data_IF_731530301711
#
_entry.id   IF_731530301711
#
_cell.length_a   1.000
_cell.length_b   1.000
_cell.length_c   1.000
_cell.angle_alpha   90.00
_cell.angle_beta   90.00
_cell.angle_gamma   90.00
#
_symmetry.space_group_name_H-M   'P 1'
#
loop_
_entity.id
_entity.type
_entity.pdbx_description
1 polymer ?
#
# COMPACT_ATOMS: atom_id res chain seq x y z
N UNK A 1 12.67 -2.27 -22.14
CA UNK A 1 11.96 -1.84 -21.23
C UNK A 1 10.27 -1.49 -21.26
N UNK A 2 9.14 -2.06 -20.47
CA UNK A 2 8.25 -2.00 -20.73
C UNK A 2 7.74 -0.81 -20.81
N UNK A 3 6.99 0.17 -21.37
CA UNK A 3 6.36 1.56 -21.46
C UNK A 3 5.43 1.37 -20.27
N UNK A 4 5.28 2.41 -19.68
CA UNK A 4 3.93 2.79 -18.85
C UNK A 4 3.01 3.19 -19.53
N UNK A 5 1.62 2.74 -19.07
CA UNK A 5 -0.02 3.93 -19.90
C UNK A 5 -0.01 4.92 -19.22
N UNK A 6 -0.19 5.99 -19.58
CA UNK A 6 -0.85 7.14 -19.11
C UNK A 6 -1.90 6.85 -17.63
N UNK A 7 -2.78 5.48 -17.81
CA UNK A 7 -3.73 4.83 -16.75
C UNK A 7 -2.56 4.54 -15.64
N UNK A 8 -1.83 3.61 -16.11
CA UNK A 8 -1.07 2.83 -15.20
C UNK A 8 -0.31 4.42 -14.27
N UNK A 9 -0.21 5.29 -15.08
CA UNK A 9 0.60 6.66 -14.17
C UNK A 9 0.01 7.36 -13.01
N UNK A 10 -1.55 7.37 -13.44
CA UNK A 10 -2.72 8.17 -12.85
C UNK A 10 -2.73 6.86 -11.42
N UNK A 11 -2.84 5.67 -11.91
CA UNK A 11 -3.09 4.76 -10.56
C UNK A 11 -1.96 4.47 -9.92
N UNK A 12 -0.65 4.79 -10.41
CA UNK A 12 0.22 4.87 -9.47
C UNK A 12 0.68 5.94 -8.32
N UNK A 13 -0.11 7.18 -9.37
CA UNK A 13 0.01 8.52 -8.71
C UNK A 13 -1.05 8.65 -7.55
N UNK A 14 -2.51 7.74 -7.62
CA UNK A 14 -3.50 7.97 -6.78
C UNK A 14 -3.22 7.27 -5.63
N UNK A 15 -2.32 5.98 -5.90
CA UNK A 15 -1.97 5.13 -5.09
C UNK A 15 -1.29 6.10 -3.92
N UNK A 16 -0.04 6.50 -4.21
CA UNK A 16 0.87 7.07 -3.63
C UNK A 16 0.41 8.31 -2.71
N UNK A 17 -0.54 9.08 -3.06
CA UNK A 17 -1.70 9.86 -2.84
C UNK A 17 -2.14 9.79 -1.59
N UNK A 18 -3.21 7.89 -1.81
CA UNK A 18 -4.07 7.61 -0.94
C UNK A 18 -3.10 6.90 0.66
N UNK A 19 -1.49 6.37 0.18
CA UNK A 19 -0.49 6.18 1.10
C UNK A 19 -0.34 7.33 2.13
N UNK A 20 0.00 8.60 1.34
CA UNK A 20 0.62 9.61 1.82
C UNK A 20 0.17 10.25 2.54
N UNK A 21 -0.63 10.13 3.31
CA UNK A 21 -0.78 10.48 4.82
C UNK A 21 -0.29 9.72 5.97
N UNK A 22 -0.15 10.26 7.11
CA UNK A 22 0.79 9.49 7.98
C UNK A 22 -0.66 8.61 8.65
N UNK A 23 -1.66 8.60 8.99
CA UNK A 23 -2.23 7.70 9.56
C UNK A 23 -2.62 6.47 7.97
N UNK A 24 -2.86 7.10 7.05
CA UNK A 24 -2.53 6.06 6.11
C UNK A 24 -1.35 5.21 5.66
N UNK A 25 -0.52 5.73 5.82
CA UNK A 25 0.97 5.62 5.85
C UNK A 25 1.04 3.95 7.24
N UNK A 26 0.48 4.49 8.20
CA UNK A 26 0.88 3.72 9.40
C UNK A 26 -0.12 2.55 9.11
N UNK A 27 -1.46 2.55 8.60
CA UNK A 27 -2.47 1.58 8.69
C UNK A 27 -1.81 0.34 7.45
N UNK A 28 -1.46 1.19 6.00
CA UNK A 28 -0.80 0.24 5.21
C UNK A 28 0.45 -0.77 5.86
N UNK A 29 1.55 0.02 6.84
CA UNK A 29 2.45 -0.79 7.37
C UNK A 29 1.73 -1.53 8.43
N UNK A 30 1.38 -1.13 9.31
CA UNK A 30 0.25 -2.54 10.15
C UNK A 30 -0.38 -3.64 9.02
N UNK A 31 -0.94 -3.13 8.12
CA UNK A 31 -1.36 -4.11 7.55
C UNK A 31 -0.19 -5.22 6.63
N UNK A 32 0.36 -4.53 6.39
CA UNK A 32 1.40 -5.33 6.01
C UNK A 32 2.35 -6.29 6.78
N UNK A 33 2.99 -5.94 8.32
CA UNK A 33 2.93 -6.96 9.46
C UNK A 33 2.26 -8.18 9.31
N UNK A 34 0.70 -7.97 8.98
CA UNK A 34 -0.58 -9.20 9.09
C UNK A 34 -0.62 -9.81 8.15
N UNK A 35 -0.05 -10.04 6.87
CA UNK A 35 -0.13 -10.72 5.69
C UNK A 35 0.20 -11.68 5.62
N UNK A 36 -0.43 -13.04 5.30
CA UNK A 36 -1.56 -12.79 4.75
C UNK A 36 -3.26 -12.30 5.37
N UNK A 37 -2.76 -12.68 6.30
CA UNK A 37 -4.39 -12.45 7.08
C UNK A 37 -5.16 -11.42 7.38
N UNK A 38 -4.11 -10.46 7.30
CA UNK A 38 -4.79 -9.32 7.60
C UNK A 38 -5.70 -9.07 9.16
N UNK A 39 -6.23 -7.68 9.11
CA UNK A 39 -6.84 -7.11 10.78
C UNK A 39 -8.52 -6.92 10.45
N UNK A 40 -9.11 -7.17 11.09
CA UNK A 40 -10.46 -7.01 11.45
C UNK A 40 -10.25 -5.17 11.48
N UNK A 41 -11.23 -3.76 11.76
CA UNK A 41 -10.81 -2.78 11.78
C UNK A 41 -10.98 -2.15 13.46
N UNK A 42 -11.62 -3.28 14.12
CA UNK A 42 -11.18 -3.02 16.12
C UNK A 42 -9.75 -3.33 16.18
N UNK A 43 -9.09 -4.18 15.54
CA UNK A 43 -8.09 -4.69 15.85
C UNK A 43 -6.94 -3.34 15.02
N UNK A 44 -7.14 -2.74 13.96
CA UNK A 44 -6.44 -1.65 13.21
C UNK A 44 -6.43 -0.42 14.93
N UNK A 45 -8.13 -0.43 14.72
CA UNK A 45 -8.28 0.57 16.24
C UNK A 45 -7.86 0.80 16.95
N UNK A 46 -7.55 -0.74 17.62
CA UNK A 46 -6.70 -0.73 18.97
C UNK A 46 -5.30 -0.66 18.85
N UNK A 47 -4.37 -1.20 17.92
CA UNK A 47 -2.94 -0.73 17.57
C UNK A 47 -2.65 0.82 17.09
N UNK A 48 -3.25 1.19 16.53
CA UNK A 48 -3.36 2.61 16.20
C UNK A 48 -3.96 3.85 17.22
N UNK A 49 -4.49 3.79 17.52
CA UNK A 49 -5.57 4.33 18.54
C UNK A 49 -6.01 5.43 17.79
N UNK A 50 -6.75 5.45 16.71
CA UNK A 50 -7.68 6.11 16.00
C UNK A 50 -9.23 5.77 15.66
N UNK A 51 -9.62 6.83 16.40
CA UNK A 51 -11.68 6.61 16.44
C UNK A 51 -11.57 5.91 15.35
N UNK A 52 -13.43 5.56 15.53
CA UNK A 52 -13.91 4.83 14.18
C UNK A 52 -14.28 5.43 13.25
N UNK A 53 -14.52 6.09 13.58
CA UNK A 53 -14.80 7.02 12.22
C UNK A 53 -13.71 7.68 11.31
N UNK A 54 -12.73 7.73 11.97
CA UNK A 54 -11.64 8.34 11.04
C UNK A 54 -10.70 7.10 10.49
N UNK A 55 -10.91 5.84 10.93
CA UNK A 55 -10.30 5.14 10.45
C UNK A 55 -11.15 4.35 9.50
N UNK A 56 -12.59 4.10 9.42
CA UNK A 56 -13.06 3.78 8.54
C UNK A 56 -13.16 4.95 7.11
N UNK A 57 -13.02 6.10 7.62
CA UNK A 57 -12.67 7.10 6.45
C UNK A 57 -11.22 6.95 5.60
N UNK A 58 -10.24 6.56 6.39
CA UNK A 58 -8.57 6.15 5.60
C UNK A 58 -8.58 5.07 4.99
N UNK A 59 -9.46 3.93 5.77
CA UNK A 59 -9.83 2.76 4.75
C UNK A 59 -10.68 2.80 3.57
N UNK A 60 -11.55 3.52 3.55
CA UNK A 60 -12.24 3.69 2.51
C UNK A 60 -11.46 4.46 1.50
N UNK A 61 -10.44 5.22 1.64
CA UNK A 61 -9.85 5.94 1.01
C UNK A 61 -8.45 4.65 -0.05
N UNK A 62 -7.75 4.07 1.13
CA UNK A 62 -6.88 3.32 0.88
C UNK A 62 -7.85 2.26 0.00
N UNK A 63 -8.99 1.62 -0.16
CA UNK A 63 -9.90 0.88 -0.86
C UNK A 63 -10.33 1.25 -2.10
N UNK A 64 -10.41 2.57 -1.93
CA UNK A 64 -10.85 2.92 -3.29
C UNK A 64 -9.52 2.67 -4.35
N UNK A 65 -8.43 3.15 -4.08
CA UNK A 65 -7.14 3.41 -4.67
C UNK A 65 -6.51 2.30 -5.08
N UNK A 66 -7.21 1.16 -4.32
CA UNK A 66 -6.44 -0.10 -4.92
C UNK A 66 -5.50 -0.49 -3.89
N UNK A 67 -4.88 -0.16 -2.47
CA UNK A 67 -4.07 -0.34 -1.88
C UNK A 67 -4.34 -1.79 -0.65
N UNK A 68 -5.74 -1.30 -0.36
CA UNK A 68 -6.09 -2.61 0.40
C UNK A 68 -7.28 -2.87 -0.10
N UNK A 69 -7.50 -4.10 0.46
CA UNK A 69 -8.54 -4.81 -0.33
C UNK A 69 -9.83 -5.39 1.03
N UNK A 70 -11.20 -5.64 1.30
CA UNK A 70 -11.95 -6.00 2.27
C UNK A 70 -12.29 -7.22 2.12
N UNK A 71 -12.34 -7.99 3.02
CA UNK A 71 -13.76 -9.38 3.01
C UNK A 71 -14.60 -9.47 3.97
N UNK A 72 -15.35 -9.57 3.59
CA UNK A 72 -16.73 -9.75 5.13
C UNK A 72 -16.57 -11.06 5.86
N UNK A 73 -16.35 -10.88 7.17
CA UNK A 73 -16.41 -12.14 7.35
C UNK A 73 -17.16 -12.34 8.82
N UNK A 74 -18.80 -12.66 8.58
CA UNK A 74 -19.53 -12.21 9.70
C UNK A 74 -20.17 -11.32 9.80
N UNK A 75 -19.98 -10.38 11.00
CA UNK A 75 -20.24 -9.02 10.96
C UNK A 75 -18.90 -8.19 10.97
N UNK A 76 -17.72 -9.11 10.51
CA UNK A 76 -16.63 -8.33 10.50
C UNK A 76 -15.73 -7.75 8.95
N UNK A 77 -15.15 -6.80 9.22
CA UNK A 77 -14.60 -6.24 7.97
C UNK A 77 -13.30 -7.05 8.18
N UNK A 78 -12.38 -7.73 7.37
CA UNK A 78 -11.11 -8.18 7.23
C UNK A 78 -10.49 -7.23 5.96
N UNK A 79 -9.35 -6.65 6.82
CA UNK A 79 -8.71 -6.06 5.75
C UNK A 79 -6.85 -5.94 5.18
N UNK A 80 -7.08 -6.83 4.40
CA UNK A 80 -5.38 -6.72 3.91
C UNK A 80 -4.84 -5.84 2.69
N UNK A 81 -3.79 -5.58 2.86
CA UNK A 81 -3.16 -4.75 1.77
C UNK A 81 -2.99 -5.81 0.66
N UNK A 82 -3.09 -4.89 -0.41
CA UNK A 82 -2.68 -5.60 -2.01
C UNK A 82 -1.44 -5.89 -2.22
N UNK A 83 -1.11 -6.76 -2.11
CA UNK A 83 0.73 -6.38 -2.11
C UNK A 83 1.15 -7.00 -3.49
N UNK A 84 0.47 -7.64 -4.27
CA UNK A 84 0.66 -7.42 -5.53
C UNK A 84 0.75 -5.85 -6.29
N UNK A 85 -0.43 -5.39 -6.07
CA UNK A 85 -0.61 -3.93 -6.47
C UNK A 85 0.71 -3.06 -5.85
N UNK A 86 1.12 -3.50 -4.98
CA UNK A 86 2.45 -2.76 -3.99
C UNK A 86 3.35 -2.62 -4.47
N UNK A 87 3.56 -3.72 -4.86
CA UNK A 87 4.95 -4.30 -5.68
C UNK A 87 5.18 -4.12 -7.10
N UNK A 88 4.16 -3.64 -7.30
CA UNK A 88 3.63 -3.43 -8.86
C UNK A 88 4.03 -1.71 -9.03
N UNK A 89 3.76 -0.75 -7.55
CA UNK A 89 3.91 0.61 -7.83
C UNK A 89 5.74 0.61 -7.58
N UNK A 90 6.41 -0.24 -7.06
CA UNK A 90 7.36 -0.06 -6.24
C UNK A 90 8.46 -0.76 -7.43
N UNK A 91 8.34 -1.55 -8.02
CA UNK A 91 9.04 -1.85 -9.46
C UNK A 91 8.35 -0.76 -10.38
N UNK A 92 7.74 -0.02 -10.43
CA UNK A 92 7.52 1.35 -11.36
C UNK A 92 8.54 1.99 -11.00
N UNK A 93 8.29 2.75 -9.76
CA UNK A 93 9.01 3.63 -9.06
C UNK A 93 10.81 2.76 -9.35
N UNK A 94 11.05 2.20 -9.26
CA UNK A 94 12.43 1.64 -9.48
C UNK A 94 12.91 1.27 -11.13
N UNK A 95 11.72 0.64 -11.98
CA UNK A 95 12.25 0.60 -13.17
C UNK A 95 12.98 0.91 -13.99
N UNK A 96 13.58 1.89 -13.88
CA UNK A 96 14.57 2.95 -14.48
C UNK A 96 15.68 3.34 -13.97
N UNK A 97 15.57 3.08 -12.71
CA UNK A 97 16.67 3.25 -11.75
C UNK A 97 17.87 3.16 -12.62
N UNK A 98 18.85 4.29 -12.25
CA UNK A 98 20.18 4.34 -12.66
C UNK A 98 20.34 4.06 -14.31
N UNK A 99 19.31 4.02 -14.81
CA UNK A 99 19.78 3.93 -16.26
C UNK A 99 20.94 5.26 -17.25
N UNK A 100 20.81 5.83 -16.18
CA UNK A 100 21.71 7.37 -16.90
C UNK A 100 23.07 7.28 -16.00
N UNK A 101 23.31 6.29 -14.68
CA UNK A 101 24.72 5.94 -14.13
C UNK A 101 24.35 4.78 -13.38
N UNK A 102 25.71 4.28 -12.98
CA UNK A 102 25.76 3.31 -12.93
C UNK A 102 25.93 3.14 -11.17
N UNK A 103 25.91 4.22 -10.38
CA UNK A 103 26.19 4.63 -8.98
C UNK A 103 24.99 3.75 -8.11
N UNK A 104 23.94 2.81 -8.92
CA UNK A 104 23.09 2.49 -7.80
C UNK A 104 22.08 1.23 -8.83
N UNK A 105 22.02 0.20 -8.27
CA UNK A 105 22.00 -1.03 -8.83
C UNK A 105 20.32 -1.23 -8.43
N UNK A 106 18.92 -1.20 -8.68
CA UNK A 106 17.87 -1.42 -8.44
C UNK A 106 17.55 -2.82 -7.66
N UNK A 107 18.20 -3.95 -7.94
CA UNK A 107 18.10 -4.96 -6.83
C UNK A 107 18.69 -5.07 -5.61
N UNK A 108 19.84 -3.87 -5.45
CA UNK A 108 20.44 -3.88 -4.15
C UNK A 108 19.25 -2.91 -3.21
N UNK A 109 18.65 -1.93 -3.89
CA UNK A 109 17.42 -1.03 -2.86
C UNK A 109 16.71 -1.89 -2.71
N UNK A 110 15.95 -3.47 -3.51
CA UNK A 110 14.73 -4.55 -3.53
C UNK A 110 15.25 -4.98 -2.06
N UNK A 111 16.86 -5.49 -2.01
CA UNK A 111 16.95 -6.53 -0.52
C UNK A 111 17.10 -5.16 0.45
N UNK A 112 17.25 -3.76 0.80
CA UNK A 112 17.26 -3.47 1.92
C UNK A 112 15.52 -3.37 2.73
N UNK A 113 14.85 -3.27 1.80
CA UNK A 113 13.61 -3.60 2.14
C UNK A 113 12.54 -4.87 2.84
N UNK A 114 13.72 -5.65 3.09
CA UNK A 114 13.45 -6.53 3.71
C UNK A 114 13.11 -6.65 5.03
#
# INVERSE_FOLDING_TARGET
MKKVTPEEITRFADMLAAIGTEHRLRITQLLLTAHPDGLVAGEIQAELGISASNLSHHLDKLKSEGVVTVKREGSFLRYTVDTEALQDLLAFLFSECCTRTSALKPDKIIQLSK
#
